data_IF_891543278176
#
_entry.id   IF_891543278176
#
_cell.length_a   1.000
_cell.length_b   1.000
_cell.length_c   1.000
_cell.angle_alpha   90.00
_cell.angle_beta   90.00
_cell.angle_gamma   90.00
#
_symmetry.space_group_name_H-M   'P 1'
#
loop_
_entity.id
_entity.type
_entity.pdbx_description
1 polymer ?
#
# COMPACT_ATOMS: atom_id res chain seq x y z
N UNK A 1 10.11 20.09 16.70
CA UNK A 1 9.01 19.20 17.65
C UNK A 1 8.08 20.14 17.52
N UNK A 2 7.88 21.67 18.23
CA UNK A 2 6.76 22.51 18.31
C UNK A 2 5.49 22.41 17.14
N UNK A 3 6.29 22.48 15.84
CA UNK A 3 5.64 23.01 14.89
C UNK A 3 5.13 22.02 14.06
N UNK A 4 5.50 20.72 14.01
CA UNK A 4 4.59 19.23 13.72
C UNK A 4 3.58 19.16 15.08
N UNK A 5 3.74 19.62 16.17
CA UNK A 5 2.49 19.56 17.21
C UNK A 5 1.47 20.40 16.74
N UNK A 6 1.94 21.27 16.47
CA UNK A 6 0.85 22.49 15.91
C UNK A 6 0.27 22.66 14.49
N UNK A 7 0.99 21.73 14.02
CA UNK A 7 0.31 21.15 12.59
C UNK A 7 -0.54 20.54 12.71
N UNK A 8 -0.47 19.75 13.66
CA UNK A 8 -1.44 17.91 14.01
C UNK A 8 -2.55 18.47 15.02
N UNK A 9 -2.11 19.64 15.71
CA UNK A 9 -3.45 20.24 16.58
C UNK A 9 -4.54 20.84 15.62
N UNK A 10 -3.93 22.03 14.45
CA UNK A 10 -4.84 22.80 13.60
C UNK A 10 -5.47 21.40 12.37
N UNK A 11 -4.80 20.46 11.90
CA UNK A 11 -5.73 19.39 11.54
C UNK A 11 -6.86 18.80 12.16
N UNK A 12 -6.26 18.58 13.38
CA UNK A 12 -7.56 18.30 14.50
C UNK A 12 -8.27 19.02 14.53
N UNK A 13 -8.28 20.25 15.16
CA UNK A 13 -9.70 21.41 15.31
C UNK A 13 -10.44 21.22 13.85
N UNK A 14 -9.88 20.99 12.43
CA UNK A 14 -10.56 21.23 11.13
C UNK A 14 -11.17 19.75 11.55
N UNK A 15 -10.81 18.65 11.40
CA UNK A 15 -10.99 17.37 11.52
C UNK A 15 -12.50 17.30 13.14
N UNK A 16 -12.34 17.64 13.56
CA UNK A 16 -13.46 17.95 14.88
C UNK A 16 -14.30 19.03 14.44
N UNK A 17 -14.37 20.17 13.51
CA UNK A 17 -15.62 20.61 13.41
C UNK A 17 -16.12 19.90 12.02
N UNK A 18 -15.46 19.22 11.21
CA UNK A 18 -16.23 18.40 10.23
C UNK A 18 -16.85 17.45 11.19
N UNK A 19 -16.36 16.33 12.40
CA UNK A 19 -17.09 15.59 12.36
C UNK A 19 -18.57 15.92 13.54
N UNK A 20 -18.64 17.19 14.23
CA UNK A 20 -19.87 17.72 14.69
C UNK A 20 -21.18 17.65 13.66
N UNK A 21 -20.83 18.18 12.22
CA UNK A 21 -22.23 17.60 11.10
C UNK A 21 -22.41 16.58 10.60
N UNK A 22 -21.80 15.57 10.81
CA UNK A 22 -22.37 13.94 9.98
C UNK A 22 -22.65 13.01 10.78
N UNK A 23 -23.72 13.00 10.89
CA UNK A 23 -24.48 11.91 11.86
C UNK A 23 -24.48 10.39 10.80
N UNK A 24 -23.84 10.43 10.21
CA UNK A 24 -23.44 9.55 9.05
C UNK A 24 -22.00 9.34 8.29
N UNK A 25 -20.91 10.39 8.56
CA UNK A 25 -19.78 10.73 7.72
C UNK A 25 -18.50 10.34 8.38
N UNK A 26 -18.22 9.84 9.32
CA UNK A 26 -16.77 9.39 9.86
C UNK A 26 -16.81 8.26 11.02
N UNK A 27 -17.79 7.03 10.52
CA UNK A 27 -17.53 5.91 10.84
C UNK A 27 -16.06 5.12 10.42
N UNK A 28 -15.32 5.80 9.08
CA UNK A 28 -13.66 5.02 9.25
C UNK A 28 -12.98 5.42 10.22
N UNK A 29 -12.70 5.97 10.87
CA UNK A 29 -12.50 5.75 12.13
C UNK A 29 -12.93 5.49 13.77
N UNK A 30 -14.33 4.98 13.93
CA UNK A 30 -14.78 4.40 14.72
C UNK A 30 -14.15 2.59 15.04
N UNK A 31 -14.38 2.53 14.19
CA UNK A 31 -14.17 0.60 13.47
C UNK A 31 -13.91 0.58 12.24
N UNK A 32 -12.66 0.60 12.15
CA UNK A 32 -11.97 0.47 11.16
C UNK A 32 -11.89 -1.35 10.53
N UNK A 33 -12.50 -1.87 10.44
CA UNK A 33 -12.73 -3.16 10.01
C UNK A 33 -12.71 -3.33 8.73
N UNK A 34 -11.54 -3.82 7.91
CA UNK A 34 -11.94 -4.49 6.71
C UNK A 34 -12.59 -5.81 7.06
N UNK A 35 -13.20 -5.77 5.89
CA UNK A 35 -13.78 -7.28 5.34
C UNK A 35 -12.58 -8.12 5.19
N UNK A 36 -12.84 -9.31 5.47
CA UNK A 36 -11.83 -10.76 5.04
C UNK A 36 -11.72 -10.45 4.05
N UNK A 37 -13.23 -10.15 3.17
CA UNK A 37 -13.51 -10.60 1.90
C UNK A 37 -12.33 -9.20 0.75
N UNK A 38 -11.81 -8.08 1.06
CA UNK A 38 -10.90 -7.59 0.92
C UNK A 38 -9.73 -7.69 1.46
N UNK A 39 -9.10 -8.50 2.40
CA UNK A 39 -8.15 -8.79 2.59
C UNK A 39 -7.57 -9.93 1.28
N UNK A 40 -8.53 -10.71 1.31
CA UNK A 40 -7.91 -12.27 0.28
C UNK A 40 -8.07 -11.49 -1.25
N UNK A 41 -9.01 -10.93 -1.50
CA UNK A 41 -8.79 -9.72 -2.86
C UNK A 41 -7.46 -9.25 -2.72
N UNK A 42 -7.19 -8.62 -1.56
CA UNK A 42 -6.02 -7.69 -2.03
C UNK A 42 -4.41 -8.23 -1.96
N UNK A 43 -4.49 -9.63 -1.30
CA UNK A 43 -3.88 -10.46 -1.50
C UNK A 43 -3.28 -11.01 -2.54
N UNK A 44 -4.61 -11.52 -3.31
CA UNK A 44 -4.68 -12.24 -4.53
C UNK A 44 -4.01 -10.84 -5.68
N UNK A 45 -4.57 -9.99 -5.58
CA UNK A 45 -3.67 -8.90 -6.59
C UNK A 45 -1.96 -8.56 -6.09
N UNK A 46 -2.00 -8.93 -5.12
CA UNK A 46 -0.19 -8.58 -4.50
C UNK A 46 0.60 -9.56 -5.35
N UNK A 47 -0.22 -10.97 -5.41
CA UNK A 47 0.94 -11.79 -5.60
C UNK A 47 0.86 -11.89 -6.96
N UNK A 48 -0.51 -11.78 -8.07
CA UNK A 48 -0.58 -11.48 -9.34
C UNK A 48 0.47 -10.63 -9.98
N UNK A 49 0.57 -9.35 -9.76
CA UNK A 49 1.47 -8.12 -9.69
C UNK A 49 2.68 -8.57 -9.41
N UNK A 50 2.85 -9.10 -8.16
CA UNK A 50 4.63 -9.31 -8.10
C UNK A 50 4.75 -10.63 -9.26
N UNK A 51 3.88 -11.96 -9.52
CA UNK A 51 4.34 -12.59 -10.57
C UNK A 51 4.80 -12.51 -11.45
N UNK A 52 3.54 -11.42 -12.35
CA UNK A 52 3.96 -10.72 -13.21
C UNK A 52 5.01 -9.29 -13.19
N UNK A 53 5.34 -9.12 -12.28
CA UNK A 53 6.51 -8.24 -12.33
C UNK A 53 7.69 -8.76 -12.08
N UNK A 54 8.46 -9.89 -11.84
CA UNK A 54 8.99 -11.21 -11.50
C UNK A 54 9.66 -11.75 -12.50
N UNK A 55 8.48 -12.17 -13.18
CA UNK A 55 8.63 -12.87 -14.35
C UNK A 55 9.24 -12.72 -15.89
N UNK A 56 8.64 -10.98 -16.23
CA UNK A 56 9.54 -10.25 -17.23
C UNK A 56 11.20 -10.32 -17.01
N UNK A 57 11.72 -9.77 -15.96
CA UNK A 57 13.06 -10.20 -15.67
C UNK A 57 13.74 -11.63 -15.89
N UNK A 58 12.88 -12.50 -14.91
CA UNK A 58 13.46 -14.46 -14.38
C UNK A 58 13.37 -14.61 -16.28
N UNK A 59 12.51 -13.98 -17.45
CA UNK A 59 12.16 -14.73 -18.74
C UNK A 59 13.59 -14.23 -19.46
N UNK A 60 14.25 -13.31 -18.92
CA UNK A 60 15.12 -12.07 -19.80
C UNK A 60 16.42 -12.91 -19.46
N UNK A 61 16.77 -13.02 -18.04
CA UNK A 61 18.30 -13.88 -17.47
C UNK A 61 18.11 -15.51 -17.80
N UNK A 62 17.46 -16.13 -18.11
CA UNK A 62 17.02 -17.97 -18.72
C UNK A 62 17.40 -18.04 -19.99
N UNK A 63 17.00 -16.89 -20.72
CA UNK A 63 17.88 -16.87 -22.01
C UNK A 63 19.36 -16.51 -22.21
N UNK A 64 20.10 -15.81 -21.30
CA UNK A 64 21.43 -15.64 -20.68
C UNK A 64 22.15 -17.08 -21.14
N UNK A 65 23.40 -17.58 -22.23
CA UNK A 65 23.87 -18.76 -21.84
C UNK A 65 24.45 -19.08 -20.66
N UNK A 66 24.56 -20.12 -19.86
CA UNK A 66 25.38 -20.10 -18.37
C UNK A 66 26.80 -19.90 -18.96
N UNK A 67 27.55 -19.89 -19.98
CA UNK A 67 29.08 -19.88 -20.72
C UNK A 67 29.53 -18.43 -20.74
N UNK A 68 28.37 -17.72 -21.71
CA UNK A 68 28.35 -16.33 -21.57
C UNK A 68 28.08 -15.43 -20.00
N UNK A 69 27.16 -15.48 -19.52
CA UNK A 69 27.13 -15.58 -17.48
C UNK A 69 28.33 -15.35 -16.91
N UNK A 70 29.35 -16.47 -17.17
CA UNK A 70 30.42 -16.78 -16.20
C UNK A 70 31.37 -16.28 -16.70
N UNK A 71 31.34 -16.16 -18.20
CA UNK A 71 32.62 -15.11 -18.44
C UNK A 71 32.81 -13.76 -18.03
N UNK A 72 31.63 -13.08 -17.84
CA UNK A 72 31.43 -12.02 -17.35
C UNK A 72 31.71 -11.84 -15.84
N UNK A 73 31.90 -12.98 -15.08
CA UNK A 73 32.40 -13.07 -13.99
C UNK A 73 33.90 -12.65 -14.39
#
# INVERSE_FOLDING_TARGET
>A
MVIGVGLSELVNMIMQQSAAQSENGMSVFKDPTVDLSYVFVSTAILIIAGVIAGYMPARRAVKIKPIEAMREE
#
